data_IF_582774520845
#
_entry.id   IF_582774520845
#
_cell.length_a   1.000
_cell.length_b   1.000
_cell.length_c   1.000
_cell.angle_alpha   90.00
_cell.angle_beta   90.00
_cell.angle_gamma   90.00
#
_symmetry.space_group_name_H-M   'P 1'
#
loop_
_entity.id
_entity.type
_entity.pdbx_description
1 polymer ?
#
# COMPACT_ATOMS: atom_id res chain seq x y z
N UNK A 1 -17.65 2.09 -16.18
CA UNK A 1 -17.07 0.46 -15.98
C UNK A 1 -15.71 1.41 -15.73
N UNK A 2 -15.63 1.89 -13.86
CA UNK A 2 -14.64 2.20 -13.34
C UNK A 2 -14.52 1.96 -11.70
N UNK A 3 -15.78 1.42 -11.52
CA UNK A 3 -16.05 0.78 -9.84
C UNK A 3 -15.11 -0.14 -9.61
N UNK A 4 -14.19 -0.66 -10.29
CA UNK A 4 -13.13 -1.87 -9.69
C UNK A 4 -11.69 -1.71 -9.39
N UNK A 5 -11.25 -0.79 -10.03
CA UNK A 5 -9.50 -0.27 -10.09
C UNK A 5 -9.31 0.83 -8.44
N UNK A 6 -9.55 0.87 -7.56
CA UNK A 6 -9.28 1.70 -6.00
C UNK A 6 -9.52 0.10 -5.27
N UNK A 7 -8.07 -0.48 -5.08
CA UNK A 7 -8.05 -1.41 -3.80
C UNK A 7 -8.81 -0.18 -2.58
N UNK A 8 -10.09 -0.30 -2.30
CA UNK A 8 -10.47 0.70 -0.95
C UNK A 8 -9.90 0.65 0.06
N UNK A 9 -9.39 -0.56 0.20
CA UNK A 9 -8.48 -0.87 1.74
C UNK A 9 -6.88 -0.80 1.45
N UNK A 10 -6.28 1.14 1.38
CA UNK A 10 -5.72 1.96 1.20
C UNK A 10 -5.84 3.30 1.49
N UNK A 11 -7.15 4.12 1.76
CA UNK A 11 -7.26 5.28 1.21
C UNK A 11 -6.90 6.18 2.74
N UNK A 12 -5.97 6.74 2.66
CA UNK A 12 -6.02 7.66 4.27
C UNK A 12 -5.98 8.83 4.08
N UNK A 13 -6.72 9.92 4.23
CA UNK A 13 -7.84 11.21 3.82
C UNK A 13 -6.82 12.10 4.27
N UNK A 14 -5.04 11.49 5.13
CA UNK A 14 -4.15 12.62 5.58
C UNK A 14 -3.54 12.77 4.25
N UNK A 15 -2.97 11.70 3.23
CA UNK A 15 -1.99 11.41 2.13
C UNK A 15 -3.39 11.39 0.76
N UNK A 16 -4.20 11.96 0.89
CA UNK A 16 -5.27 12.08 -0.56
C UNK A 16 -5.52 13.19 -0.92
N UNK A 17 -5.24 13.84 -1.79
CA UNK A 17 -6.03 15.06 -2.34
C UNK A 17 -7.20 14.72 -3.56
N UNK A 18 -8.49 15.52 -3.55
CA UNK A 18 -9.29 15.38 -4.41
C UNK A 18 -9.08 16.77 -5.41
N UNK A 19 -9.83 16.53 -6.78
CA UNK A 19 -10.28 17.74 -7.71
C UNK A 19 -11.94 17.45 -7.35
N UNK A 20 -12.43 18.92 -6.85
CA UNK A 20 -13.91 19.26 -7.16
C UNK A 20 -14.17 20.07 -7.23
N UNK A 21 -16.01 19.93 -7.91
CA UNK A 21 -16.26 21.30 -8.41
C UNK A 21 -17.07 21.85 -7.59
N UNK A 22 -17.01 23.14 -7.02
CA UNK A 22 -17.08 24.00 -6.21
C UNK A 22 -19.00 24.37 -6.04
N UNK A 23 -18.84 24.68 -7.78
CA UNK A 23 -19.93 24.86 -8.28
C UNK A 23 -21.19 23.99 -8.67
N UNK A 24 -20.79 22.72 -8.55
CA UNK A 24 -21.73 21.62 -8.98
C UNK A 24 -21.57 20.74 -7.60
N UNK A 25 -22.42 20.68 -6.68
CA UNK A 25 -22.08 20.16 -5.22
C UNK A 25 -20.98 19.08 -4.88
N UNK A 26 -19.82 19.81 -5.34
CA UNK A 26 -18.71 19.41 -4.87
C UNK A 26 -18.54 18.08 -5.58
N UNK A 27 -19.09 17.92 -7.09
CA UNK A 27 -18.87 16.61 -7.95
C UNK A 27 -16.97 16.67 -8.25
N UNK A 28 -16.82 14.90 -7.67
CA UNK A 28 -15.48 14.16 -8.19
C UNK A 28 -14.99 14.76 -9.60
N UNK A 29 -13.87 15.08 -10.00
CA UNK A 29 -12.97 15.54 -11.01
C UNK A 29 -11.97 14.45 -11.15
N UNK A 30 -11.37 14.40 -10.10
CA UNK A 30 -10.29 13.09 -10.08
C UNK A 30 -9.84 13.31 -8.78
N UNK A 31 -8.53 12.38 -8.61
CA UNK A 31 -7.81 12.30 -7.33
C UNK A 31 -6.15 11.74 -7.50
N UNK A 32 -5.61 11.89 -6.49
CA UNK A 32 -4.20 11.52 -6.15
C UNK A 32 -3.76 11.22 -4.94
N UNK A 33 -2.69 10.24 -4.62
CA UNK A 33 -2.76 9.71 -3.05
C UNK A 33 -0.83 9.44 -3.07
N UNK A 34 -0.55 9.35 -2.07
CA UNK A 34 0.89 9.30 -1.66
C UNK A 34 0.28 7.55 -0.60
N UNK A 35 0.80 6.41 -1.20
CA UNK A 35 1.15 5.24 -0.04
C UNK A 35 2.36 5.41 0.62
N UNK A 36 2.16 4.89 2.05
CA UNK A 36 3.83 4.35 2.80
C UNK A 36 3.80 2.69 1.69
N UNK A 37 5.55 2.96 1.21
CA UNK A 37 5.65 1.61 0.61
C UNK A 37 6.82 0.83 1.90
N UNK A 38 6.61 -0.12 2.03
CA UNK A 38 7.19 -1.50 3.37
C UNK A 38 6.59 -1.76 4.28
N UNK A 39 6.67 -2.47 4.65
CA UNK A 39 5.93 -3.07 6.03
C UNK A 39 5.01 -2.06 6.97
N UNK A 40 3.93 -1.75 6.97
CA UNK A 40 3.32 -1.42 7.79
C UNK A 40 3.58 -1.33 9.11
N UNK A 41 4.24 -0.01 9.75
CA UNK A 41 3.51 -0.12 11.36
C UNK A 41 2.59 -0.59 11.93
N UNK A 42 2.45 -1.92 11.74
CA UNK A 42 1.11 -2.44 12.31
C UNK A 42 1.27 -2.26 13.68
N UNK A 43 0.14 -1.71 13.93
CA UNK A 43 -0.21 -1.01 15.36
C UNK A 43 -0.46 -2.33 16.30
N UNK A 44 0.09 -2.30 17.67
CA UNK A 44 0.40 -3.81 18.42
C UNK A 44 -1.07 -3.93 19.01
N UNK A 45 -1.79 -2.27 19.12
CA UNK A 45 -3.72 -2.49 19.49
C UNK A 45 -4.15 -3.50 18.53
N UNK A 46 -4.10 -3.54 16.76
CA UNK A 46 -4.85 -4.04 16.13
C UNK A 46 -4.55 -5.69 15.92
N UNK A 47 -3.50 -6.19 16.76
CA UNK A 47 -3.50 -7.64 16.86
C UNK A 47 -3.96 -8.20 18.05
N UNK A 48 -4.02 -7.44 19.22
CA UNK A 48 -4.24 -8.11 20.68
C UNK A 48 -5.55 -7.29 20.83
N UNK A 49 -5.80 -6.87 19.97
CA UNK A 49 -7.63 -6.63 20.13
C UNK A 49 -8.35 -7.55 20.65
N UNK A 50 -9.10 -6.91 21.29
CA UNK A 50 -10.17 -7.90 22.18
C UNK A 50 -11.40 -8.63 21.11
N UNK A 51 -11.71 -9.87 20.90
CA UNK A 51 -12.18 -10.60 19.96
C UNK A 51 -13.89 -9.68 20.09
N UNK A 52 -13.84 -8.89 19.02
CA UNK A 52 -15.34 -8.17 18.64
C UNK A 52 -15.00 -6.54 18.23
N UNK A 53 -13.80 -6.08 18.39
CA UNK A 53 -13.20 -4.99 18.80
C UNK A 53 -12.51 -4.45 17.05
N UNK A 54 -12.31 -5.18 16.61
CA UNK A 54 -12.08 -4.81 15.26
C UNK A 54 -13.14 -4.01 14.20
N UNK A 55 -13.25 -3.35 13.64
CA UNK A 55 -14.01 -2.69 12.89
C UNK A 55 -14.25 -3.54 11.30
N UNK A 56 -15.59 -3.91 10.72
CA UNK A 56 -15.10 -4.55 9.59
C UNK A 56 -14.63 -4.04 8.64
N UNK A 57 -14.17 -3.06 8.63
CA UNK A 57 -13.89 -1.42 7.82
C UNK A 57 -12.00 -1.56 7.81
N UNK A 58 -11.36 -2.15 9.02
CA UNK A 58 -9.74 -3.03 9.16
C UNK A 58 -9.44 -3.65 7.89
N UNK A 59 -8.14 -3.17 7.44
CA UNK A 59 -7.37 -3.60 6.33
C UNK A 59 -7.00 -4.96 6.96
N UNK A 60 -7.60 -5.96 5.99
CA UNK A 60 -6.61 -7.37 6.02
C UNK A 60 -5.73 -7.07 5.21
N UNK A 61 -4.45 -7.61 6.43
CA UNK A 61 -3.15 -7.56 6.42
C UNK A 61 -2.81 -8.56 5.31
N UNK A 62 -2.36 -8.19 4.06
CA UNK A 62 -2.29 -9.36 2.90
C UNK A 62 -0.96 -10.57 3.68
N UNK A 63 0.28 -9.88 4.59
CA UNK A 63 1.43 -10.40 4.85
C UNK A 63 0.76 -11.69 6.16
N UNK A 64 -0.19 -10.88 6.48
CA UNK A 64 -0.71 -11.94 8.01
C UNK A 64 -1.50 -13.18 6.77
N UNK A 65 -2.25 -12.93 5.95
CA UNK A 65 -2.96 -13.84 5.11
C UNK A 65 -2.07 -15.02 4.37
N UNK A 66 -0.78 -14.44 4.05
CA UNK A 66 0.15 -14.86 3.40
C UNK A 66 0.91 -15.94 4.31
N UNK A 67 1.11 -15.52 6.05
CA UNK A 67 1.57 -16.54 6.61
C UNK A 67 0.74 -17.26 7.16
N UNK A 68 -0.68 -16.94 7.37
CA UNK A 68 -1.51 -18.10 7.43
C UNK A 68 -1.66 -19.50 6.41
N UNK A 69 -1.76 -19.08 5.38
CA UNK A 69 -1.71 -19.83 4.13
C UNK A 69 -0.43 -20.59 4.02
N UNK A 70 0.79 -20.11 4.34
CA UNK A 70 1.76 -20.77 4.30
C UNK A 70 1.72 -21.82 5.56
N UNK A 71 0.95 -21.42 6.47
CA UNK A 71 1.10 -21.87 7.84
C UNK A 71 -0.01 -23.84 7.19
N UNK A 72 0.77 -24.73 7.18
CA UNK A 72 0.25 -26.39 7.05
C UNK A 72 -0.25 -26.42 8.30
N UNK A 73 -0.88 -25.81 9.39
CA UNK A 73 -0.97 -26.04 10.65
C UNK A 73 -2.55 -26.03 10.62
N UNK A 74 -3.33 -27.63 10.38
CA UNK A 74 -4.66 -27.49 10.27
C UNK A 74 -5.30 -27.13 11.51
N UNK A 75 -6.51 -26.17 11.98
CA UNK A 75 -6.91 -25.86 12.59
C UNK A 75 -7.93 -26.80 13.72
N UNK A 76 -7.23 -27.53 14.85
CA UNK A 76 -8.52 -28.07 15.90
C UNK A 76 -9.68 -27.94 16.32
N UNK A 77 -10.76 -28.88 15.13
CA UNK A 77 -12.03 -28.65 15.35
C UNK A 77 -12.55 -30.28 16.66
N UNK A 78 -13.71 -29.35 16.72
CA UNK A 78 -15.01 -30.34 17.53
C UNK A 78 -14.42 -30.60 18.91
N UNK A 79 -13.92 -31.65 19.76
CA UNK A 79 -13.53 -32.20 20.93
C UNK A 79 -11.92 -32.00 20.69
N UNK A 80 -11.71 -31.81 19.41
CA UNK A 80 -9.79 -31.43 19.75
C UNK A 80 -9.40 -30.31 19.60
N UNK A 81 -10.37 -29.34 19.51
CA UNK A 81 -9.85 -27.91 19.84
C UNK A 81 -10.40 -27.29 21.60
N UNK A 82 -10.66 -28.50 22.46
CA UNK A 82 -10.57 -28.30 23.81
C UNK A 82 -9.28 -28.12 24.35
N UNK A 83 -8.89 -27.54 25.25
CA UNK A 83 -7.56 -26.58 26.41
C UNK A 83 -6.23 -27.64 26.58
N UNK A 84 -7.44 -29.21 26.97
CA UNK A 84 -6.61 -29.83 27.53
C UNK A 84 -5.89 -31.32 26.33
N UNK A 85 -6.52 -31.29 25.18
CA UNK A 85 -6.06 -32.10 23.95
C UNK A 85 -4.78 -31.57 23.28
N UNK A 86 -4.10 -32.72 22.76
CA UNK A 86 -2.59 -32.74 22.07
C UNK A 86 -2.72 -31.67 21.03
N UNK A 87 -3.60 -32.00 20.40
CA UNK A 87 -4.17 -30.59 18.84
C UNK A 87 -4.08 -29.53 19.75
N UNK A 88 -4.90 -29.26 20.20
CA UNK A 88 -5.00 -27.70 20.49
C UNK A 88 -3.53 -27.37 20.93
N UNK A 89 -3.02 -28.19 22.23
CA UNK A 89 -1.49 -27.51 22.94
C UNK A 89 -0.49 -27.04 20.89
N UNK A 90 -0.18 -28.45 20.87
CA UNK A 90 0.56 -27.90 19.29
C UNK A 90 0.11 -27.11 18.92
N UNK A 91 -1.18 -26.60 18.32
CA UNK A 91 -1.88 -25.44 17.71
C UNK A 91 -1.04 -24.18 18.52
N UNK A 92 -1.69 -23.97 19.62
CA UNK A 92 -1.19 -22.98 20.66
C UNK A 92 0.05 -22.71 20.73
N UNK A 93 0.86 -23.61 20.83
CA UNK A 93 2.19 -23.14 20.78
C UNK A 93 2.86 -22.72 19.37
N UNK A 94 2.38 -23.37 18.35
CA UNK A 94 2.64 -22.69 17.28
C UNK A 94 2.04 -21.23 16.86
N UNK A 95 0.60 -21.19 17.51
CA UNK A 95 0.22 -19.57 17.19
C UNK A 95 1.02 -19.16 18.10
N UNK A 96 1.55 -19.16 19.63
CA UNK A 96 2.70 -18.26 20.25
C UNK A 96 3.76 -17.79 19.58
N UNK A 97 4.41 -19.02 18.98
CA UNK A 97 5.34 -18.75 18.05
C UNK A 97 5.06 -17.81 16.99
N UNK A 98 4.28 -17.74 16.39
CA UNK A 98 3.54 -16.83 15.22
C UNK A 98 3.94 -15.39 15.51
N UNK A 99 3.60 -15.14 16.82
CA UNK A 99 2.85 -14.65 17.56
C UNK A 99 4.29 -13.28 18.10
N UNK A 100 5.08 -14.58 18.59
CA UNK A 100 6.65 -13.84 19.19
C UNK A 100 7.40 -13.18 17.94
N UNK A 101 7.42 -14.28 16.74
CA UNK A 101 7.92 -13.78 15.44
C UNK A 101 7.49 -12.31 15.56
N UNK A 102 6.39 -12.25 15.02
CA UNK A 102 5.31 -11.00 14.25
C UNK A 102 6.04 -9.98 15.66
N UNK A 103 5.95 -9.78 16.90
CA UNK A 103 6.15 -8.84 18.16
C UNK A 103 8.03 -8.96 17.50
N UNK A 104 9.03 -9.88 17.52
CA UNK A 104 10.03 -9.48 16.99
C UNK A 104 10.40 -8.89 15.49
N UNK A 105 9.64 -8.56 14.59
CA UNK A 105 9.60 -7.97 13.42
C UNK A 105 9.32 -6.61 13.50
N UNK A 106 8.13 -6.37 14.41
CA UNK A 106 7.74 -5.02 14.72
C UNK A 106 8.34 -4.28 15.32
N UNK A 107 9.25 -4.67 16.35
CA UNK A 107 10.70 -4.45 17.09
C UNK A 107 11.41 -4.18 16.56
N UNK A 108 11.82 -4.39 15.32
CA UNK A 108 13.14 -4.52 14.62
C UNK A 108 12.52 -3.41 13.51
N UNK A 109 11.53 -3.08 13.13
CA UNK A 109 10.94 -2.49 12.16
C UNK A 109 11.06 -0.75 12.93
N UNK A 110 10.46 -0.90 14.14
CA UNK A 110 10.22 0.49 14.89
C UNK A 110 11.83 0.76 15.39
N UNK A 111 12.69 -0.06 15.64
CA UNK A 111 14.47 0.32 15.82
C UNK A 111 15.02 0.96 14.10
N UNK A 112 14.54 0.42 12.86
CA UNK A 112 14.60 0.91 11.35
C UNK A 112 14.26 2.35 11.38
N UNK A 113 12.98 2.86 11.72
CA UNK A 113 11.92 3.74 11.69
C UNK A 113 13.22 5.02 12.86
N UNK A 114 13.19 4.61 14.11
CA UNK A 114 13.69 5.47 15.17
C UNK A 114 15.15 5.30 14.07
N UNK A 115 16.11 4.56 13.61
CA UNK A 115 17.25 4.61 12.94
C UNK A 115 17.15 6.24 11.43
N UNK A 116 15.93 5.95 11.44
CA UNK A 116 15.84 7.63 10.76
C UNK A 116 16.17 6.86 9.61
N UNK A 117 15.73 5.27 8.71
CA UNK A 117 15.76 4.59 7.52
C UNK A 117 14.08 5.91 7.13
N UNK A 118 14.57 6.70 6.19
CA UNK A 118 13.30 7.36 5.39
C UNK A 118 12.29 6.37 5.24
N UNK A 119 10.86 6.30 5.37
CA UNK A 119 9.35 5.92 4.71
C UNK A 119 10.10 6.15 2.99
N UNK A 120 9.22 4.63 2.47
CA UNK A 120 9.90 4.58 1.47
C UNK A 120 8.11 5.60 1.14
N UNK A 121 7.96 6.09 0.09
CA UNK A 121 6.28 6.39 -0.71
C UNK A 121 6.15 5.55 -1.89
N UNK A 122 4.78 5.64 -2.52
CA UNK A 122 4.37 5.30 -3.45
C UNK A 122 3.50 6.50 -3.93
N UNK A 123 3.57 7.35 -5.14
CA UNK A 123 2.71 7.77 -5.33
C UNK A 123 1.69 6.72 -6.40
N UNK A 124 0.88 6.47 -5.66
CA UNK A 124 -0.11 4.51 -6.37
C UNK A 124 -1.34 5.05 -6.90
N UNK A 125 -1.87 6.11 -7.00
CA UNK A 125 -2.91 6.14 -7.68
C UNK A 125 -3.10 7.68 -8.55
N UNK A 126 -2.99 8.04 -9.87
CA UNK A 126 -3.45 9.71 -10.23
C UNK A 126 -4.77 9.32 -11.17
N UNK A 127 -5.87 9.68 -10.75
CA UNK A 127 -7.03 9.74 -11.98
C UNK A 127 -7.41 10.91 -12.03
N UNK A 128 -7.88 11.09 -13.16
CA UNK A 128 -8.91 12.42 -14.06
C UNK A 128 -10.12 11.73 -14.84
N UNK A 129 -11.20 11.74 -14.60
CA UNK A 129 -12.40 11.72 -15.01
C UNK A 129 -12.09 11.70 -16.25
N UNK A 130 -12.64 10.79 -17.27
CA UNK A 130 -12.09 11.03 -19.16
C UNK A 130 -12.56 12.35 -19.65
N UNK A 131 -13.54 12.97 -19.15
CA UNK A 131 -14.60 14.25 -19.54
C UNK A 131 -13.70 15.27 -18.85
N UNK A 132 -12.56 15.00 -17.69
CA UNK A 132 -12.10 16.28 -17.73
C UNK A 132 -10.33 16.55 -17.59
N UNK A 133 -10.38 15.12 -18.50
CA UNK A 133 -8.18 15.22 -19.12
C UNK A 133 -8.07 16.35 -20.13
N UNK A 134 -6.83 16.51 -19.86
CA UNK A 134 -6.39 17.99 -20.55
C UNK A 134 -6.46 18.90 -20.19
N UNK A 135 -7.30 19.01 -19.41
CA UNK A 135 -7.51 20.41 -18.50
C UNK A 135 -6.42 20.50 -17.08
N UNK A 136 -5.53 20.24 -17.11
CA UNK A 136 -4.24 20.14 -16.14
C UNK A 136 -4.56 19.95 -15.18
N UNK A 137 -5.99 18.99 -14.75
CA UNK A 137 -6.38 18.36 -13.13
C UNK A 137 -5.23 17.46 -12.44
N UNK A 138 -4.84 16.66 -13.53
CA UNK A 138 -4.21 15.20 -13.31
C UNK A 138 -2.65 16.20 -12.94
N UNK A 139 -2.09 17.11 -13.44
CA UNK A 139 -1.19 17.56 -13.07
C UNK A 139 -0.73 18.69 -11.33
N UNK A 140 -1.89 19.28 -11.82
CA UNK A 140 -2.58 19.90 -10.25
C UNK A 140 -2.48 18.89 -9.27
N UNK A 141 -2.71 18.12 -8.69
CA UNK A 141 -3.02 16.88 -8.42
C UNK A 141 -2.05 15.88 -7.88
N UNK A 142 -0.97 15.66 -8.69
CA UNK A 142 0.05 15.48 -8.37
C UNK A 142 1.26 16.60 -7.80
N UNK A 143 1.51 17.81 -8.00
CA UNK A 143 1.92 18.93 -7.83
C UNK A 143 1.27 18.90 -6.17
N UNK A 144 0.12 18.96 -6.12
CA UNK A 144 0.10 19.50 -4.68
C UNK A 144 0.10 17.95 -3.82
N UNK A 145 0.28 16.73 -4.20
CA UNK A 145 0.40 15.71 -3.19
C UNK A 145 1.47 15.87 -2.83
N UNK A 146 2.60 15.99 -3.97
CA UNK A 146 3.86 16.22 -3.48
C UNK A 146 4.11 17.43 -2.61
N UNK A 147 3.63 18.55 -3.18
CA UNK A 147 3.97 19.61 -1.99
C UNK A 147 3.44 19.27 -0.51
N UNK A 148 2.62 18.65 -0.37
CA UNK A 148 1.91 18.17 0.63
C UNK A 148 2.57 17.30 1.57
N UNK A 149 4.01 16.77 1.05
CA UNK A 149 4.80 14.83 1.26
C UNK A 149 5.92 16.35 1.48
N UNK A 150 6.45 17.47 1.19
CA UNK A 150 7.36 18.01 1.01
C UNK A 150 7.52 18.80 2.59
N UNK A 151 5.81 19.43 2.41
CA UNK A 151 5.24 20.36 4.00
C UNK A 151 5.88 19.48 5.26
N UNK A 152 5.44 17.86 5.31
CA UNK A 152 6.11 17.37 6.41
C UNK A 152 7.24 16.79 6.24
N UNK A 153 8.37 17.64 5.60
CA UNK A 153 9.19 17.14 6.15
C UNK A 153 10.11 16.36 5.07
N UNK A 154 9.42 15.44 4.73
CA UNK A 154 9.45 14.40 3.84
C UNK A 154 10.07 14.62 2.55
N UNK A 155 11.00 13.64 1.99
CA UNK A 155 11.81 13.75 1.05
C UNK A 155 11.18 13.46 -0.43
N UNK A 156 11.30 14.37 -1.46
CA UNK A 156 10.96 13.52 -2.94
C UNK A 156 11.24 12.39 -3.37
N UNK A 157 12.79 12.30 -3.18
CA UNK A 157 13.63 11.34 -3.51
C UNK A 157 13.19 9.48 -2.93
N UNK A 158 12.03 9.73 -1.65
CA UNK A 158 12.08 8.78 -1.18
C UNK A 158 10.62 7.88 -1.54
N UNK A 159 9.97 9.11 -2.55
CA UNK A 159 8.49 8.54 -3.62
C UNK A 159 8.48 7.70 -5.03
N UNK A 160 8.55 7.04 -4.76
CA UNK A 160 8.47 5.86 -6.02
C UNK A 160 6.81 5.96 -6.72
N UNK A 161 6.67 5.33 -8.14
CA UNK A 161 5.71 5.35 -8.46
C UNK A 161 5.71 4.61 -9.55
N UNK A 162 5.21 3.57 -10.09
CA UNK A 162 4.98 2.87 -11.21
C UNK A 162 4.20 3.04 -12.21
N UNK A 163 4.27 3.09 -13.20
CA UNK A 163 3.90 3.85 -14.55
C UNK A 163 4.01 3.14 -16.33
N UNK A 164 3.40 3.36 -17.09
CA UNK A 164 3.45 3.24 -18.48
C UNK A 164 4.66 4.00 -18.95
N UNK A 165 5.52 2.85 -19.56
CA UNK A 165 6.54 3.65 -20.65
C UNK A 165 6.28 4.78 -21.45
N UNK A 166 5.24 4.73 -21.96
CA UNK A 166 4.32 5.83 -22.66
C UNK A 166 3.85 6.94 -22.27
N UNK A 167 4.74 6.83 -20.49
CA UNK A 167 3.54 8.56 -19.43
C UNK A 167 4.52 8.79 -19.00
N UNK A 168 6.26 8.37 -19.02
CA UNK A 168 7.19 8.86 -18.47
C UNK A 168 7.32 10.47 -18.35
N UNK A 169 7.73 10.66 -20.09
CA UNK A 169 7.39 12.25 -19.93
C UNK A 169 6.50 12.70 -19.27
N UNK A 170 5.61 12.79 -19.10
CA UNK A 170 4.30 13.39 -18.17
C UNK A 170 4.95 13.31 -16.81
N UNK A 171 5.10 12.39 -15.95
CA UNK A 171 6.08 11.98 -14.68
C UNK A 171 7.13 12.92 -14.65
N UNK A 172 8.34 12.89 -16.09
CA UNK A 172 9.58 14.03 -15.61
C UNK A 172 9.25 15.68 -15.75
N UNK A 173 7.95 15.61 -15.87
CA UNK A 173 7.87 17.62 -15.37
C UNK A 173 7.01 17.32 -14.15
N UNK A 174 7.37 16.44 -12.81
CA UNK A 174 7.23 16.59 -11.80
C UNK A 174 8.62 15.97 -11.05
N UNK A 175 9.62 15.75 -12.21
CA UNK A 175 10.72 15.42 -11.63
C UNK A 175 11.25 14.00 -11.04
N UNK A 176 10.28 13.03 -11.52
CA UNK A 176 10.65 11.78 -11.77
C UNK A 176 11.26 11.41 -12.96
N UNK A 177 12.18 10.32 -12.75
CA UNK A 177 13.41 9.96 -13.35
C UNK A 177 13.18 7.98 -12.94
N UNK A 178 13.15 7.62 -14.31
CA UNK A 178 13.28 6.06 -14.26
C UNK A 178 14.37 5.45 -13.24
N UNK A 179 13.93 4.46 -12.76
CA UNK A 179 15.01 4.37 -11.75
C UNK A 179 15.08 2.48 -12.15
N UNK A 180 16.64 2.27 -12.11
CA UNK A 180 17.02 0.46 -12.57
C UNK A 180 16.67 -0.32 -10.96
N UNK A 181 16.46 0.77 -9.87
CA UNK A 181 16.61 0.40 -8.44
C UNK A 181 15.74 0.84 -7.57
N UNK A 182 14.14 -0.44 -8.05
CA UNK A 182 13.28 -0.56 -7.54
C UNK A 182 13.17 -0.81 -6.12
N UNK A 183 12.17 -0.44 -4.97
CA UNK A 183 11.84 -1.02 -4.31
C UNK A 183 11.74 -2.33 -4.41
N UNK A 184 11.84 -3.40 -3.31
CA UNK A 184 11.54 -4.97 -3.20
C UNK A 184 9.90 -5.30 -3.51
N UNK A 185 9.51 -4.63 -2.64
CA UNK A 185 7.78 -4.24 -2.48
C UNK A 185 7.15 -4.12 -4.14
N UNK A 186 7.76 -3.34 -4.94
CA UNK A 186 7.59 -2.92 -6.30
C UNK A 186 8.04 -3.96 -7.03
N UNK A 187 8.68 -4.74 -7.08
CA UNK A 187 9.39 -5.69 -8.04
C UNK A 187 8.34 -6.83 -8.54
N UNK A 188 7.43 -7.41 -7.32
CA UNK A 188 6.38 -8.01 -7.50
C UNK A 188 5.48 -7.56 -9.01
N UNK A 189 4.79 -6.74 -8.57
CA UNK A 189 4.28 -5.85 -8.81
C UNK A 189 4.37 -5.39 -10.21
N UNK A 190 5.62 -4.62 -10.42
CA UNK A 190 6.30 -4.69 -11.80
C UNK A 190 6.04 -6.05 -12.85
N UNK A 191 6.69 -7.70 -12.31
CA UNK A 191 6.37 -8.47 -12.55
C UNK A 191 5.43 -9.14 -13.28
N UNK A 192 4.44 -8.87 -12.20
CA UNK A 192 3.15 -9.52 -12.58
C UNK A 192 2.16 -8.39 -13.71
N UNK A 193 2.75 -6.97 -13.67
CA UNK A 193 2.24 -6.39 -14.50
C UNK A 193 2.61 -6.50 -15.84
N UNK A 194 3.93 -6.23 -16.30
CA UNK A 194 4.59 -6.68 -17.20
C UNK A 194 4.02 -8.36 -18.47
N UNK A 195 3.78 -9.01 -17.49
CA UNK A 195 3.21 -10.16 -17.98
C UNK A 195 1.49 -9.96 -18.91
N UNK A 196 1.01 -8.90 -18.14
CA UNK A 196 -0.45 -8.41 -18.65
C UNK A 196 -0.57 -7.28 -19.61
N UNK A 197 0.47 -6.23 -19.10
CA UNK A 197 1.37 -5.42 -20.24
C UNK A 197 1.74 -5.79 -21.84
N UNK A 198 2.44 -6.65 -21.41
CA UNK A 198 3.13 -7.51 -23.04
C UNK A 198 1.73 -7.78 -24.15
N UNK A 199 0.76 -8.39 -23.43
CA UNK A 199 -0.70 -8.18 -24.64
C UNK A 199 -0.80 -6.71 -24.70
N UNK A 200 -0.90 -5.42 -23.89
CA UNK A 200 -1.39 -3.99 -24.75
C UNK A 200 0.12 -3.58 -25.56
N UNK A 201 1.50 -3.78 -25.49
CA UNK A 201 2.59 -3.34 -25.86
C UNK A 201 2.91 -2.38 -25.41
N UNK A 202 2.64 -2.26 -24.03
CA UNK A 202 3.60 -1.22 -23.52
C UNK A 202 3.80 -2.08 -22.12
N UNK A 203 5.34 -1.28 -21.88
CA UNK A 203 6.12 -1.77 -20.58
C UNK A 203 5.71 -0.66 -19.33
N UNK A 204 5.76 -1.76 -18.22
CA UNK A 204 5.09 -1.22 -16.68
C UNK A 204 7.27 -0.61 -16.17
N UNK A 205 6.93 0.36 -16.19
CA UNK A 205 8.25 0.84 -15.49
C UNK A 205 8.00 1.81 -13.82
N UNK A 206 9.12 1.58 -13.26
CA UNK A 206 9.55 2.40 -11.81
C UNK A 206 10.07 3.81 -12.17
N UNK A 207 9.37 4.68 -11.35
CA UNK A 207 10.38 6.04 -11.57
C UNK A 207 10.61 6.44 -10.17
N UNK A 208 11.27 6.90 -10.00
CA UNK A 208 11.98 7.89 -8.91
C UNK A 208 11.28 9.26 -8.66
N UNK A 209 11.28 9.74 -7.37
CA UNK A 209 11.32 11.48 -7.65
C UNK A 209 12.99 11.93 -7.28
N UNK A 210 12.87 13.01 -7.98
CA UNK A 210 14.55 13.17 -7.94
C UNK A 210 14.60 15.09 -7.05
#
# INVERSE_FOLDING_TARGET
MAQNLMNPLSIHADRFIVAVDPKNDNKLYGWAQLRPIGTRLVNKNEYDALPGSGSIEEEVNEEIWEEFEADETDFPVGFASLPWTKEYREYAQKSQARNEKRIQRMEQMNKELQRGRSAIWELASVYVKPEMRKLGIGSELVRRVMAKHTTMERKRKDVYLLTLDSTIDWYRQFGFEVTERPPSSMLGEIATGNVITGFIGSKLVCMRGT
#
